data_IF_434855491892
#
_entry.id   IF_434855491892
#
_cell.length_a   1.000
_cell.length_b   1.000
_cell.length_c   1.000
_cell.angle_alpha   90.00
_cell.angle_beta   90.00
_cell.angle_gamma   90.00
#
_symmetry.space_group_name_H-M   'P 1'
#
loop_
_entity.id
_entity.type
_entity.pdbx_description
1 polymer ?
#
# COMPACT_ATOMS: atom_id res chain seq x y z
N UNK A 1 12.73 13.77 17.15
CA UNK A 1 14.04 12.76 16.45
C UNK A 1 13.41 11.46 16.38
N UNK A 2 12.58 10.46 17.32
CA UNK A 2 12.03 9.06 16.98
C UNK A 2 10.74 9.20 15.93
N UNK A 3 9.95 9.97 16.10
CA UNK A 3 8.63 10.38 14.91
C UNK A 3 9.49 10.25 13.57
N UNK A 4 10.23 10.95 13.62
CA UNK A 4 10.76 11.18 12.10
C UNK A 4 11.55 10.24 11.75
N UNK A 5 12.26 9.64 12.51
CA UNK A 5 12.72 8.04 11.97
C UNK A 5 11.63 6.98 11.75
N UNK A 6 10.74 6.89 12.41
CA UNK A 6 9.57 6.30 11.86
C UNK A 6 8.61 6.79 11.19
N UNK A 7 8.71 7.99 10.46
CA UNK A 7 8.09 8.02 9.60
C UNK A 7 8.24 7.92 8.35
N UNK A 8 10.23 7.99 8.14
CA UNK A 8 10.98 8.01 6.99
C UNK A 8 10.88 6.61 6.94
N UNK A 9 10.96 5.63 7.60
CA UNK A 9 10.77 4.11 7.69
C UNK A 9 9.11 3.47 6.75
N UNK A 10 8.06 4.30 7.78
CA UNK A 10 6.94 4.13 7.22
C UNK A 10 6.95 4.69 5.80
N UNK A 11 7.38 5.62 5.28
CA UNK A 11 7.13 6.30 4.06
C UNK A 11 8.48 5.23 2.96
N UNK A 12 9.20 4.61 3.39
CA UNK A 12 10.13 4.21 2.43
C UNK A 12 9.41 2.88 2.08
N UNK A 13 8.90 2.16 3.18
CA UNK A 13 7.98 0.90 3.33
C UNK A 13 6.64 0.92 2.31
N UNK A 14 5.67 2.64 2.55
CA UNK A 14 4.73 2.30 1.63
C UNK A 14 4.97 2.67 0.33
N UNK A 15 6.06 3.20 0.11
CA UNK A 15 6.51 3.63 -1.61
C UNK A 15 6.99 1.96 -1.79
N UNK A 16 7.72 1.10 -1.53
CA UNK A 16 8.03 -0.37 -1.59
C UNK A 16 7.58 -0.94 -2.10
N UNK A 17 6.42 -1.02 -0.70
CA UNK A 17 4.89 -2.17 -0.86
C UNK A 17 4.49 -1.22 -2.01
N UNK A 18 4.05 -0.43 -2.68
CA UNK A 18 3.37 -0.05 -3.54
C UNK A 18 3.90 0.11 -4.93
N UNK A 19 4.93 0.47 -4.87
CA UNK A 19 5.90 0.08 -5.79
C UNK A 19 5.93 -1.72 -6.35
N UNK A 20 5.86 -2.48 -5.30
CA UNK A 20 5.87 -3.98 -5.30
C UNK A 20 4.65 -4.27 -5.92
N UNK A 21 3.10 -4.09 -5.57
CA UNK A 21 2.23 -4.26 -6.03
C UNK A 21 2.28 -3.68 -7.33
N UNK A 22 2.68 -2.03 -7.54
CA UNK A 22 2.55 -2.00 -9.02
C UNK A 22 3.19 -2.99 -10.16
N UNK A 23 4.91 -3.45 -9.94
CA UNK A 23 5.47 -4.41 -10.41
C UNK A 23 5.04 -5.52 -10.96
N UNK A 24 3.93 -6.04 -9.74
CA UNK A 24 3.64 -7.39 -10.16
C UNK A 24 1.66 -7.98 -10.55
N UNK A 25 1.81 -6.42 -11.14
CA UNK A 25 0.27 -6.30 -11.79
C UNK A 25 0.28 -7.48 -12.95
N UNK A 26 1.39 -8.12 -13.40
CA UNK A 26 0.87 -8.95 -14.41
C UNK A 26 2.34 -9.98 -14.00
N UNK A 27 2.64 -10.35 -12.88
CA UNK A 27 3.65 -11.29 -12.52
C UNK A 27 3.04 -12.19 -11.55
N UNK A 28 3.34 -13.07 -10.86
CA UNK A 28 2.45 -13.89 -9.81
C UNK A 28 3.19 -13.63 -8.58
N UNK A 29 2.56 -13.50 -7.49
CA UNK A 29 3.60 -13.37 -5.86
C UNK A 29 2.89 -13.92 -4.79
N UNK A 30 3.67 -13.98 -4.23
CA UNK A 30 3.03 -15.62 -3.20
C UNK A 30 2.00 -16.18 -3.70
N UNK A 31 0.56 -16.27 -3.11
CA UNK A 31 -0.56 -17.10 -3.17
C UNK A 31 -1.11 -16.28 -5.07
N UNK A 32 -1.00 -15.13 -5.24
CA UNK A 32 -2.03 -14.64 -6.36
C UNK A 32 -1.78 -14.81 -7.41
N UNK A 33 -2.48 -15.11 -8.49
CA UNK A 33 -2.20 -14.97 -10.23
C UNK A 33 -2.77 -13.91 -10.93
N UNK A 34 -2.38 -12.43 -10.86
CA UNK A 34 -3.25 -11.85 -11.07
C UNK A 34 -2.35 -11.13 -13.04
N UNK A 35 -1.80 -11.93 -13.49
CA UNK A 35 -1.38 -12.38 -14.95
C UNK A 35 -2.66 -13.12 -15.16
N UNK A 36 -3.51 -14.40 -14.34
CA UNK A 36 -4.70 -14.85 -14.81
C UNK A 36 -5.90 -14.48 -14.63
N UNK A 37 -6.00 -13.58 -14.08
CA UNK A 37 -7.00 -12.61 -12.81
C UNK A 37 -7.38 -11.38 -13.64
N UNK A 38 -7.66 -10.54 -14.86
CA UNK A 38 -7.97 -9.25 -15.05
C UNK A 38 -8.29 -8.06 -13.72
N UNK A 39 -9.50 -8.67 -13.05
CA UNK A 39 -9.94 -8.25 -11.69
C UNK A 39 -8.98 -8.23 -10.67
N UNK A 40 -8.06 -9.20 -10.41
CA UNK A 40 -6.87 -9.25 -9.40
C UNK A 40 -5.48 -7.70 -9.85
N UNK A 41 -5.47 -8.35 -11.04
CA UNK A 41 -4.30 -6.81 -11.33
C UNK A 41 -5.03 -5.71 -11.43
N UNK A 42 -6.33 -5.51 -11.73
CA UNK A 42 -7.29 -4.08 -10.99
C UNK A 42 -6.76 -4.10 -9.97
N UNK A 43 -6.85 -5.02 -8.82
CA UNK A 43 -6.80 -4.67 -7.49
C UNK A 43 -5.26 -4.35 -7.03
N UNK A 44 -4.34 -4.74 -7.71
CA UNK A 44 -3.08 -4.87 -7.34
C UNK A 44 -2.90 -3.66 -8.23
N UNK A 45 -3.22 -3.30 -8.93
CA UNK A 45 -2.99 -2.15 -9.91
C UNK A 45 -3.17 -0.80 -9.02
N UNK A 46 -4.70 -0.97 -8.43
CA UNK A 46 -5.51 -0.06 -7.69
C UNK A 46 -4.25 0.40 -6.62
N UNK A 47 -4.31 -0.65 -5.43
CA UNK A 47 -3.53 -0.69 -4.29
C UNK A 47 -2.01 -0.67 -4.68
N UNK A 48 -1.32 -0.54 -5.44
CA UNK A 48 -0.41 -0.14 -6.13
C UNK A 48 -0.16 1.65 -6.17
N UNK A 49 -0.89 1.95 -7.10
CA UNK A 49 -1.17 3.36 -6.90
C UNK A 49 -1.81 4.45 -5.72
N UNK A 50 -2.58 3.37 -4.99
CA UNK A 50 -3.05 4.21 -3.59
C UNK A 50 -2.05 4.41 -2.62
N UNK A 51 -1.40 3.24 -2.01
CA UNK A 51 0.14 3.23 -1.39
C UNK A 51 0.94 4.15 -2.11
N UNK A 52 1.17 4.66 -3.08
CA UNK A 52 2.58 5.14 -4.19
C UNK A 52 2.14 6.85 -3.44
N UNK A 53 0.46 7.07 -3.67
CA UNK A 53 -0.17 8.62 -3.24
C UNK A 53 -0.24 9.16 -1.87
N UNK A 54 -0.34 7.36 -0.82
CA UNK A 54 0.12 7.84 0.21
C UNK A 54 0.94 8.42 0.97
N UNK A 55 2.25 7.11 0.14
CA UNK A 55 3.75 7.53 0.71
C UNK A 55 4.33 8.24 0.34
N UNK A 56 3.18 9.74 -0.81
CA UNK A 56 3.89 10.68 -1.14
C UNK A 56 2.99 11.81 0.07
N UNK A 57 1.74 11.87 0.33
CA UNK A 57 1.45 12.51 1.21
C UNK A 57 2.28 12.34 2.64
N UNK A 58 2.46 10.75 3.14
CA UNK A 58 3.23 11.28 4.17
C UNK A 58 4.35 11.52 3.96
N UNK A 59 5.04 11.42 3.04
CA UNK A 59 6.55 12.34 3.04
C UNK A 59 5.92 13.44 3.45
N UNK A 60 5.17 14.30 2.59
CA UNK A 60 4.83 15.83 2.68
C UNK A 60 4.77 16.28 4.07
N UNK A 61 4.18 15.31 4.60
CA UNK A 61 3.46 15.39 6.16
C UNK A 61 4.82 15.55 6.74
N UNK A 62 5.36 14.63 6.67
CA UNK A 62 6.65 14.48 7.75
C UNK A 62 7.50 15.50 7.37
N UNK A 63 7.83 16.59 6.03
CA UNK A 63 8.74 17.78 5.94
C UNK A 63 8.42 18.47 6.27
N UNK A 64 7.04 18.69 6.30
CA UNK A 64 5.90 19.81 6.94
C UNK A 64 5.68 19.61 8.70
N UNK A 65 6.65 18.72 9.03
CA UNK A 65 6.22 18.55 10.73
C UNK A 65 4.77 18.66 11.39
N UNK A 66 3.98 18.58 10.41
CA UNK A 66 2.47 18.89 10.78
C UNK A 66 1.94 17.50 11.81
N UNK A 67 1.78 17.85 13.16
CA UNK A 67 1.76 16.48 13.67
C UNK A 67 -0.10 16.00 13.54
N UNK A 68 -0.92 16.71 13.50
CA UNK A 68 -2.13 16.59 13.03
C UNK A 68 -2.29 16.13 11.61
N UNK A 69 -1.36 16.21 10.26
CA UNK A 69 -1.53 16.21 9.18
C UNK A 69 -1.09 14.57 8.84
N UNK A 70 0.34 14.34 10.01
CA UNK A 70 0.94 13.37 9.72
C UNK A 70 -0.33 11.85 10.10
N UNK A 71 -0.56 12.37 11.36
CA UNK A 71 -1.78 11.70 12.27
C UNK A 71 -2.78 11.23 11.20
N UNK A 72 -3.71 12.25 10.16
CA UNK A 72 -4.28 12.12 9.20
C UNK A 72 -4.05 11.38 8.40
N UNK A 73 -2.41 11.43 7.80
CA UNK A 73 -2.27 10.41 6.26
C UNK A 73 -1.71 9.04 6.80
N UNK A 74 -1.67 8.40 8.32
CA UNK A 74 -1.38 7.08 8.93
C UNK A 74 -2.87 6.88 8.71
N UNK A 75 -3.93 7.73 9.42
CA UNK A 75 -5.00 6.94 9.48
C UNK A 75 -5.41 6.49 8.21
N UNK A 76 -5.46 6.92 7.43
CA UNK A 76 -5.34 7.09 5.98
C UNK A 76 -4.89 5.92 5.07
N UNK A 77 -3.83 5.92 5.33
CA UNK A 77 -2.70 4.28 5.26
C UNK A 77 -2.97 3.13 5.60
N UNK A 78 -3.54 3.25 6.63
CA UNK A 78 -3.98 1.96 7.71
C UNK A 78 -5.51 1.76 7.05
N UNK A 79 -6.44 2.63 6.99
CA UNK A 79 -7.42 1.79 5.90
C UNK A 79 -7.57 1.79 4.75
N UNK A 80 -6.32 2.25 3.68
CA UNK A 80 -5.83 1.99 2.24
C UNK A 80 -5.49 0.48 2.72
N UNK A 81 -4.31 0.08 3.21
CA UNK A 81 -4.11 -1.30 3.43
C UNK A 81 -4.85 -2.39 3.67
N UNK A 82 -5.19 -2.23 4.82
CA UNK A 82 -6.53 -2.81 5.19
C UNK A 82 -7.64 -3.17 4.22
N UNK A 83 -7.91 -2.08 3.03
CA UNK A 83 -9.37 -2.13 2.00
C UNK A 83 -8.39 -3.43 1.13
N UNK A 84 -6.95 -3.37 0.93
CA UNK A 84 -6.46 -3.82 -0.28
C UNK A 84 -6.15 -4.88 0.81
N UNK A 85 -6.22 -5.33 1.80
CA UNK A 85 -6.53 -6.48 1.85
C UNK A 85 -7.25 -7.43 2.23
N UNK A 86 -8.77 -6.71 2.55
CA UNK A 86 -9.61 -7.36 2.59
C UNK A 86 -10.44 -7.67 1.31
N UNK A 87 -9.87 -7.02 -0.42
CA UNK A 87 -10.03 -7.17 -1.29
C UNK A 87 -8.85 -8.16 -1.94
N UNK A 88 -7.66 -8.60 -1.36
CA UNK A 88 -7.17 -9.93 -1.61
C UNK A 88 -7.39 -11.09 -0.81
N UNK A 89 -8.12 -11.20 0.07
CA UNK A 89 -8.29 -12.57 0.72
C UNK A 89 -9.63 -12.78 0.17
N UNK A 90 -10.69 -12.37 -0.81
CA UNK A 90 -11.30 -13.01 -1.87
C UNK A 90 -10.89 -13.92 -3.04
N UNK A 91 -9.42 -13.73 -3.43
CA UNK A 91 -8.96 -14.32 -4.34
C UNK A 91 -7.87 -15.41 -3.82
N UNK A 92 -7.91 -15.38 -2.13
CA UNK A 92 -7.17 -16.58 -1.47
C UNK A 92 -7.79 -18.11 -2.09
N UNK A 93 -7.12 -19.21 -2.36
CA UNK A 93 -7.20 -20.27 -2.69
C UNK A 93 -8.30 -21.12 -1.64
N UNK A 94 -9.39 -21.33 -2.11
CA UNK A 94 -10.11 -21.79 -0.68
C UNK A 94 -9.80 -23.43 -0.77
N UNK A 95 -9.08 -23.52 0.83
CA UNK A 95 -9.15 -24.94 0.69
C UNK A 95 -10.10 -26.12 0.80
N UNK A 96 -9.76 -26.62 -0.45
CA UNK A 96 -10.79 -27.63 -0.29
C UNK A 96 -11.06 -28.74 0.62
#
# INVERSE_FOLDING_TARGET
MVINILMIVYVLLTFFIGWFFLTHTHKPFLVFHPEENPNLSGIIKFGGWSLVIVGILAAIATIMQNDVFISITLLIGVLDILAVQLMLVHFFPKFK
#
